data_IF_287588354391
#
_entry.id   IF_287588354391
#
_cell.length_a   1.000
_cell.length_b   1.000
_cell.length_c   1.000
_cell.angle_alpha   90.00
_cell.angle_beta   90.00
_cell.angle_gamma   90.00
#
_symmetry.space_group_name_H-M   'P 1'
#
loop_
_entity.id
_entity.type
_entity.pdbx_description
1 polymer ?
#
# COMPACT_ATOMS: atom_id res chain seq x y z
N UNK A 1 -12.10 7.24 3.39
CA UNK A 1 -12.06 6.64 1.89
C UNK A 1 -12.76 7.87 1.16
N UNK A 2 -12.22 7.66 -0.17
CA UNK A 2 -12.53 8.88 -1.03
C UNK A 2 -13.41 7.59 -1.91
N UNK A 3 -14.79 8.79 -2.86
CA UNK A 3 -15.79 8.68 -3.51
C UNK A 3 -15.43 9.00 -4.51
N UNK A 4 -15.60 8.10 -5.59
CA UNK A 4 -14.27 8.11 -6.72
C UNK A 4 -15.84 8.06 -7.49
N UNK A 5 -16.93 7.55 -7.92
CA UNK A 5 -18.46 7.71 -8.42
C UNK A 5 -19.14 8.62 -7.84
N UNK A 6 -19.52 10.05 -7.91
CA UNK A 6 -20.89 10.36 -8.45
C UNK A 6 -21.54 10.65 -6.64
N UNK A 7 -21.38 11.86 -6.63
CA UNK A 7 -22.35 12.78 -5.90
C UNK A 7 -23.84 12.45 -6.07
N UNK A 8 -24.62 12.35 -5.12
CA UNK A 8 -26.02 11.83 -5.32
C UNK A 8 -26.25 10.59 -6.24
N UNK A 9 -24.91 9.87 -6.64
CA UNK A 9 -25.16 8.65 -7.25
C UNK A 9 -25.56 7.67 -5.99
N UNK A 10 -26.64 6.75 -6.82
CA UNK A 10 -26.82 5.09 -6.11
C UNK A 10 -26.12 4.43 -5.34
N UNK A 11 -25.19 4.33 -6.30
CA UNK A 11 -23.88 3.46 -6.62
C UNK A 11 -22.36 3.98 -6.80
N UNK A 12 -21.45 3.44 -6.59
CA UNK A 12 -20.26 4.07 -7.01
C UNK A 12 -18.78 3.04 -6.32
N UNK A 13 -18.15 3.59 -6.71
CA UNK A 13 -16.70 2.62 -6.36
C UNK A 13 -16.07 3.67 -4.87
N UNK A 14 -15.86 3.13 -4.11
CA UNK A 14 -15.07 3.81 -2.89
C UNK A 14 -13.65 3.07 -2.24
N UNK A 15 -12.74 3.56 -1.67
CA UNK A 15 -11.42 2.88 -1.12
C UNK A 15 -11.67 2.78 0.64
N UNK A 16 -11.61 1.67 1.33
CA UNK A 16 -12.28 2.07 2.49
C UNK A 16 -12.16 0.50 3.16
N UNK A 17 -12.52 0.20 4.35
CA UNK A 17 -12.68 -0.69 5.32
C UNK A 17 -13.82 -1.67 4.91
N UNK A 18 -14.93 -1.35 3.95
CA UNK A 18 -15.80 -1.82 3.33
C UNK A 18 -17.44 -2.20 4.00
N UNK A 19 -17.28 -0.80 4.66
CA UNK A 19 -18.58 -0.28 5.28
C UNK A 19 -19.02 1.13 5.46
N UNK A 20 -20.07 1.05 4.75
CA UNK A 20 -20.61 2.83 4.81
C UNK A 20 -22.46 2.72 5.60
N UNK A 21 -22.06 3.61 6.42
CA UNK A 21 -23.50 3.22 7.03
C UNK A 21 -24.96 3.80 5.93
N UNK A 22 -25.99 2.69 5.57
CA UNK A 22 -26.93 3.03 4.70
C UNK A 22 -26.96 2.25 3.39
N UNK A 23 -24.99 1.29 3.22
CA UNK A 23 -25.40 1.07 1.88
C UNK A 23 -24.72 -0.23 2.09
N UNK A 24 -24.86 -1.35 1.42
CA UNK A 24 -24.33 -2.50 0.71
C UNK A 24 -22.88 -2.43 -0.10
N UNK A 25 -22.00 -3.19 0.20
CA UNK A 25 -20.70 -3.23 0.13
C UNK A 25 -20.00 -4.49 -0.72
N UNK A 26 -19.59 -4.62 -1.97
CA UNK A 26 -18.88 -5.52 -2.30
C UNK A 26 -17.37 -5.62 -2.81
N UNK A 27 -16.83 -6.34 -2.40
CA UNK A 27 -15.11 -6.16 -2.32
C UNK A 27 -14.80 -6.32 -3.68
N UNK A 28 -14.09 -5.26 -4.61
CA UNK A 28 -13.72 -5.11 -6.20
C UNK A 28 -12.72 -6.44 -6.10
N UNK A 29 -11.79 -6.47 -5.24
CA UNK A 29 -10.25 -6.78 -5.32
C UNK A 29 -9.37 -6.57 -3.67
N UNK A 30 -8.68 -7.61 -3.43
CA UNK A 30 -8.06 -7.60 -2.11
C UNK A 30 -6.35 -6.75 -2.68
N UNK A 31 -6.29 -6.17 -1.55
CA UNK A 31 -5.19 -5.66 -1.48
C UNK A 31 -4.14 -5.72 -0.47
N UNK A 32 -2.81 -5.78 -1.47
CA UNK A 32 -1.52 -6.59 -0.23
C UNK A 32 -0.49 -5.20 0.05
N UNK A 33 -0.05 -4.50 1.19
CA UNK A 33 0.88 -3.98 1.30
C UNK A 33 2.00 -4.73 1.31
N UNK A 34 3.30 -4.30 0.76
CA UNK A 34 4.63 -4.90 0.38
C UNK A 34 5.67 -3.83 -0.12
N UNK A 35 6.94 -4.12 0.25
CA UNK A 35 8.40 -2.99 0.13
C UNK A 35 8.65 -3.08 -1.44
N UNK A 36 8.74 -2.43 -2.02
CA UNK A 36 9.24 -2.28 -3.04
C UNK A 36 10.62 -1.33 -3.08
N UNK A 37 11.40 -1.69 -4.59
CA UNK A 37 12.31 -0.75 -4.66
C UNK A 37 12.88 -1.11 -6.27
N UNK A 38 13.48 0.01 -6.47
CA UNK A 38 14.03 0.03 -8.09
C UNK A 38 15.28 -1.13 -8.16
N UNK A 39 14.86 -1.99 -9.86
CA UNK A 39 15.52 -3.13 -9.93
C UNK A 39 17.18 -2.82 -10.04
N UNK A 40 17.69 -1.03 -9.59
CA UNK A 40 19.22 -0.81 -9.98
C UNK A 40 19.40 -0.82 -8.04
N UNK A 41 18.74 -1.17 -7.08
CA UNK A 41 19.11 -1.42 -6.01
C UNK A 41 19.87 -2.76 -5.52
N UNK A 42 19.06 -3.43 -6.23
CA UNK A 42 19.26 -4.76 -5.95
C UNK A 42 20.77 -5.42 -6.52
N UNK A 43 21.43 -4.37 -7.64
CA UNK A 43 22.60 -4.61 -8.00
C UNK A 43 23.73 -4.34 -7.22
N UNK A 44 23.15 -3.44 -5.84
CA UNK A 44 24.18 -2.74 -4.42
C UNK A 44 24.00 -3.24 -3.64
N UNK A 45 22.83 -4.05 -3.34
CA UNK A 45 22.75 -4.32 -2.28
C UNK A 45 22.03 -5.97 -2.04
N UNK A 46 21.88 -6.45 -1.19
CA UNK A 46 21.53 -7.92 -1.30
C UNK A 46 19.81 -7.48 -0.09
N UNK A 47 19.19 -8.13 -0.76
CA UNK A 47 17.85 -7.89 -0.35
C UNK A 47 17.01 -9.42 -0.42
N UNK A 48 17.06 -10.33 0.09
CA UNK A 48 16.77 -10.92 0.24
C UNK A 48 16.15 -11.85 1.31
N UNK A 49 15.87 -10.87 2.82
CA UNK A 49 15.01 -11.09 3.72
C UNK A 49 15.13 -9.79 4.47
N UNK A 50 13.62 -9.98 5.17
CA UNK A 50 13.11 -8.14 5.78
C UNK A 50 14.66 -7.55 6.46
N UNK A 51 15.24 -8.81 7.68
CA UNK A 51 16.54 -8.31 8.03
C UNK A 51 17.21 -7.46 7.52
N UNK A 52 17.77 -7.49 5.70
CA UNK A 52 18.26 -6.95 5.16
C UNK A 52 17.67 -5.71 5.18
N UNK A 53 16.96 -5.35 5.11
CA UNK A 53 16.60 -3.69 5.38
C UNK A 53 17.42 -2.52 6.19
N UNK A 54 18.05 -3.49 6.70
CA UNK A 54 18.61 -2.97 8.33
C UNK A 54 19.59 -1.52 7.70
N UNK A 55 20.35 -1.61 6.64
CA UNK A 55 21.01 -0.74 5.97
C UNK A 55 20.71 0.24 4.76
N UNK A 56 19.16 -0.06 4.99
CA UNK A 56 18.82 0.36 3.44
C UNK A 56 17.90 1.99 4.05
N UNK A 57 17.52 3.09 3.27
CA UNK A 57 16.82 4.35 3.35
C UNK A 57 15.63 3.87 2.89
N UNK A 58 14.80 3.87 4.16
CA UNK A 58 13.12 3.68 4.30
C UNK A 58 12.69 4.71 3.94
N UNK A 59 11.33 4.77 2.76
CA UNK A 59 10.81 5.71 2.38
C UNK A 59 9.24 6.18 3.44
N UNK A 60 8.96 6.93 4.03
CA UNK A 60 7.75 6.90 4.94
C UNK A 60 6.91 7.47 3.94
N UNK A 61 5.39 7.09 3.44
CA UNK A 61 4.69 7.45 3.25
C UNK A 61 3.42 8.47 4.46
N UNK A 62 3.40 9.98 4.39
CA UNK A 62 3.12 11.02 5.55
C UNK A 62 1.45 11.50 5.00
N UNK A 63 1.42 11.18 3.96
CA UNK A 63 0.09 11.21 3.61
C UNK A 63 -1.12 10.71 4.12
N UNK A 64 -0.68 9.08 4.42
CA UNK A 64 -1.33 8.16 4.85
C UNK A 64 -1.84 8.36 6.29
N UNK A 65 -3.06 8.04 6.74
CA UNK A 65 -3.45 7.93 8.28
C UNK A 65 -3.28 6.55 8.66
N UNK A 66 -2.67 6.05 9.78
CA UNK A 66 -2.17 4.94 10.36
C UNK A 66 -3.48 4.69 10.84
N UNK A 67 -4.32 5.21 11.38
CA UNK A 67 -5.39 5.13 12.01
C UNK A 67 -6.63 4.53 11.71
N UNK A 68 -6.50 4.23 10.51
CA UNK A 68 -7.62 4.39 9.12
C UNK A 68 -7.29 2.64 8.58
N UNK A 69 -6.10 2.31 8.90
CA UNK A 69 -5.59 0.73 8.85
C UNK A 69 -4.59 0.88 8.13
N UNK A 70 -4.06 2.00 7.28
CA UNK A 70 -2.79 1.68 6.21
C UNK A 70 -1.32 1.12 7.04
N UNK A 71 -0.39 0.60 6.54
CA UNK A 71 0.52 -0.24 7.28
C UNK A 71 1.83 0.81 7.28
N UNK A 72 1.96 1.46 8.63
CA UNK A 72 3.34 1.85 8.57
C UNK A 72 4.16 0.84 8.48
N UNK A 73 5.57 1.24 8.04
CA UNK A 73 7.45 0.76 8.43
C UNK A 73 7.00 -0.28 9.91
N UNK A 74 6.59 0.44 10.73
CA UNK A 74 6.28 -0.54 11.90
C UNK A 74 5.86 -1.34 11.84
N UNK A 75 4.31 -1.19 11.62
CA UNK A 75 3.15 -2.34 11.40
C UNK A 75 4.23 -3.48 10.53
N UNK A 76 4.52 -3.28 9.49
CA UNK A 76 5.05 -4.38 8.77
C UNK A 76 6.00 -5.07 9.05
N UNK A 77 7.51 -4.60 9.89
CA UNK A 77 8.35 -5.08 10.33
C UNK A 77 7.79 -6.02 11.19
N UNK A 78 6.79 -5.50 12.25
CA UNK A 78 6.25 -5.97 13.12
C UNK A 78 5.46 -7.90 12.72
N UNK A 79 4.87 -7.33 11.26
CA UNK A 79 4.18 -8.38 11.04
C UNK A 79 5.07 -9.31 10.49
N UNK A 80 6.22 -8.81 9.74
CA UNK A 80 7.19 -9.91 9.38
C UNK A 80 8.13 -10.22 10.18
N UNK A 81 8.28 -10.25 11.73
CA UNK A 81 8.62 -10.72 13.12
C UNK A 81 10.33 -10.04 12.94
N UNK A 82 10.43 -8.83 12.10
CA UNK A 82 11.87 -8.35 12.21
C UNK A 82 12.13 -7.57 13.27
N UNK A 83 13.33 -7.53 14.16
CA UNK A 83 13.55 -6.23 14.95
C UNK A 83 14.25 -5.98 14.27
N UNK A 84 15.27 -4.60 14.81
CA UNK A 84 16.50 -4.25 14.24
C UNK A 84 17.14 -2.90 13.51
N UNK A 85 15.47 -2.99 12.80
CA UNK A 85 15.81 -1.90 11.61
C UNK A 85 14.77 -0.78 11.65
N UNK A 86 16.00 0.16 12.12
CA UNK A 86 15.22 1.59 12.09
C UNK A 86 14.51 2.28 11.25
N UNK A 87 13.30 2.73 11.56
CA UNK A 87 11.86 3.69 11.41
C UNK A 87 11.67 4.87 11.68
N UNK A 88 12.70 5.68 12.83
CA UNK A 88 12.52 7.24 13.24
C UNK A 88 13.07 7.67 11.93
N UNK A 89 14.04 7.04 11.03
CA UNK A 89 14.87 7.78 9.98
C UNK A 89 14.34 7.08 8.45
N UNK A 90 15.20 8.12 7.68
CA UNK A 90 15.07 7.73 6.16
C UNK A 90 14.15 8.99 5.87
N UNK A 91 13.49 8.77 4.43
CA UNK A 91 12.59 9.82 3.68
C UNK A 91 11.26 9.53 4.05
N UNK A 92 10.63 11.31 4.46
CA UNK A 92 9.31 11.26 4.62
C UNK A 92 8.68 12.47 3.68
N UNK A 93 7.73 11.19 2.73
CA UNK A 93 7.07 12.29 1.84
C UNK A 93 5.53 12.27 2.33
N UNK A 94 4.83 13.65 2.02
CA UNK A 94 3.35 13.73 2.04
C UNK A 94 3.18 13.54 0.57
N UNK A 95 2.60 12.61 0.17
CA UNK A 95 2.37 12.25 -1.06
C UNK A 95 2.77 10.75 -1.24
N UNK A 96 1.79 10.08 -1.57
CA UNK A 96 1.58 7.97 -2.32
C UNK A 96 2.52 8.34 -3.77
N UNK A 97 2.31 8.99 -4.82
CA UNK A 97 2.63 9.12 -6.01
C UNK A 97 3.99 9.33 -6.25
N UNK A 98 4.23 10.31 -4.83
CA UNK A 98 5.77 10.80 -4.88
C UNK A 98 6.74 9.63 -4.15
N UNK A 99 6.11 9.35 -3.25
CA UNK A 99 6.74 8.06 -2.71
C UNK A 99 7.54 6.89 -3.11
N UNK A 100 5.95 6.38 -4.13
CA UNK A 100 6.79 5.63 -5.32
C UNK A 100 7.65 5.73 -6.34
N UNK A 101 7.49 7.18 -6.96
CA UNK A 101 8.48 7.62 -7.59
C UNK A 101 9.88 7.78 -6.91
N UNK A 102 10.00 7.90 -5.84
CA UNK A 102 11.25 8.24 -4.99
C UNK A 102 11.78 7.39 -5.20
N UNK A 103 11.16 5.59 -4.60
CA UNK A 103 11.56 3.98 -5.09
C UNK A 103 12.26 4.43 -6.17
N UNK A 104 11.02 4.50 -7.48
CA UNK A 104 11.93 4.01 -8.69
C UNK A 104 12.79 4.91 -9.27
N UNK A 105 13.16 5.81 -8.79
CA UNK A 105 14.46 6.69 -8.15
C UNK A 105 15.48 6.41 -7.89
N UNK A 106 15.42 5.06 -7.29
CA UNK A 106 16.27 4.39 -6.20
C UNK A 106 16.81 5.06 -5.06
N UNK A 107 15.51 5.92 -4.51
CA UNK A 107 16.12 6.76 -3.12
C UNK A 107 15.69 5.77 -1.73
N UNK A 108 15.51 4.62 -2.22
CA UNK A 108 15.55 3.55 -1.03
C UNK A 108 13.62 2.48 -1.18
N UNK A 109 13.51 2.50 -0.31
CA UNK A 109 12.34 1.15 -0.21
C UNK A 109 11.64 1.57 0.34
N UNK A 110 9.98 1.45 -0.65
CA UNK A 110 8.81 2.27 0.51
C UNK A 110 8.03 1.05 0.19
N UNK A 111 6.90 1.13 1.04
CA UNK A 111 5.35 -0.11 1.22
C UNK A 111 4.89 0.86 -0.12
N UNK A 112 4.13 -0.39 -0.53
CA UNK A 112 3.56 -0.10 -1.83
C UNK A 112 2.21 -1.06 -1.28
N UNK A 113 0.88 -0.46 -2.08
CA UNK A 113 -0.39 -0.98 -2.36
C UNK A 113 -0.16 -1.93 -3.67
N UNK A 114 -0.32 -2.94 -3.33
CA UNK A 114 -0.56 -3.81 -4.44
C UNK A 114 -1.11 -2.86 -5.68
N UNK A 115 -2.50 -2.56 -5.59
CA UNK A 115 -3.20 -2.18 -6.78
C UNK A 115 -2.61 -0.82 -7.23
N UNK A 116 -2.06 0.32 -6.02
CA UNK A 116 -1.53 1.78 -6.78
C UNK A 116 0.01 1.32 -7.33
N UNK A 117 0.76 0.11 -7.19
CA UNK A 117 1.59 -0.32 -7.44
C UNK A 117 1.73 -1.16 -9.09
N UNK A 118 0.64 -1.19 -9.19
CA UNK A 118 0.33 -2.38 -9.97
C UNK A 118 1.21 -2.17 -11.75
N UNK A 119 0.86 -0.80 -12.11
CA UNK A 119 2.06 -1.03 -13.41
C UNK A 119 2.98 -0.46 -13.65
N UNK A 120 3.75 0.22 -11.96
CA UNK A 120 5.15 0.09 -12.25
C UNK A 120 6.02 -0.87 -11.59
N UNK A 121 4.91 -2.48 -10.97
CA UNK A 121 6.06 -3.51 -11.27
C UNK A 121 5.95 -4.52 -12.57
N UNK A 122 4.71 -4.19 -13.24
CA UNK A 122 4.12 -5.12 -14.93
C UNK A 122 5.46 -4.08 -15.44
N UNK A 123 5.56 -2.50 -15.19
CA UNK A 123 6.66 -2.57 -16.33
C UNK A 123 7.88 -2.37 -15.82
N UNK A 124 8.55 -3.14 -14.74
CA UNK A 124 9.90 -3.40 -14.26
C UNK A 124 10.52 -1.95 -14.08
N UNK A 125 9.70 -1.20 -13.19
CA UNK A 125 10.24 0.52 -12.65
C UNK A 125 10.58 -0.41 -11.44
N UNK A 126 9.85 -0.87 -10.65
CA UNK A 126 9.91 -1.41 -9.30
C UNK A 126 9.31 -3.52 -9.36
N UNK A 127 10.48 -3.49 -8.43
CA UNK A 127 10.08 -4.81 -7.74
C UNK A 127 9.78 -4.92 -6.76
N UNK A 128 8.70 -6.10 -6.23
CA UNK A 128 8.18 -5.97 -5.12
C UNK A 128 9.73 -7.13 -4.23
N UNK A 129 10.11 -6.59 -3.22
CA UNK A 129 10.38 -7.49 -2.33
C UNK A 129 9.56 -8.73 -1.19
N UNK A 130 10.48 -9.29 -0.41
CA UNK A 130 10.43 -10.42 0.27
C UNK A 130 8.40 -11.02 -0.26
N UNK A 131 8.41 -11.98 -1.45
CA UNK A 131 7.17 -12.34 -1.85
C UNK A 131 6.70 -13.56 -0.60
N UNK A 132 7.62 -14.23 0.20
CA UNK A 132 7.15 -14.77 1.38
C UNK A 132 6.02 -14.25 2.34
N UNK A 133 6.71 -12.95 2.57
CA UNK A 133 5.74 -12.09 3.67
C UNK A 133 4.73 -11.54 2.93
N UNK A 134 3.58 -11.62 3.48
CA UNK A 134 2.62 -11.41 3.17
C UNK A 134 1.14 -10.69 3.95
N UNK A 135 0.76 -9.26 3.37
CA UNK A 135 0.30 -8.30 5.08
C UNK A 135 -1.01 -7.80 3.79
N UNK A 136 -1.92 -8.84 4.00
CA UNK A 136 -3.20 -8.12 3.50
C UNK A 136 -3.96 -6.63 3.57
N UNK A 137 -4.01 -5.54 3.07
CA UNK A 137 -4.47 -4.27 3.66
C UNK A 137 -5.91 -4.41 4.28
N UNK A 138 -6.13 -3.64 5.28
CA UNK A 138 -7.79 -3.71 6.19
C UNK A 138 -8.63 -2.66 5.18
N UNK A 139 -7.97 -2.11 4.10
CA UNK A 139 -8.52 -1.31 3.55
C UNK A 139 -8.68 -1.64 1.90
N UNK A 140 -9.62 -1.67 0.64
CA UNK A 140 -9.43 -2.04 -0.30
C UNK A 140 -10.58 -1.18 -1.06
N UNK A 141 -10.46 -1.62 -2.37
CA UNK A 141 -12.08 -1.13 -3.21
C UNK A 141 -12.78 -1.46 -3.72
N UNK A 142 -14.62 -0.95 -3.21
CA UNK A 142 -15.78 -1.66 -3.02
C UNK A 142 -16.50 -1.22 -3.95
N UNK A 143 -17.40 -1.65 -4.58
CA UNK A 143 -18.53 -1.28 -5.05
C UNK A 143 -19.15 -1.35 -4.35
N UNK A 144 -20.02 -0.31 -3.85
CA UNK A 144 -21.19 0.56 -2.88
C UNK A 144 -22.38 0.93 -3.94
N UNK A 145 -23.47 0.39 -3.07
CA UNK A 145 -24.61 0.74 -3.19
C UNK A 145 -25.77 1.03 -2.59
N UNK A 146 -26.91 1.67 -2.54
CA UNK A 146 -28.21 1.54 -2.26
C UNK A 146 -29.09 0.11 -1.94
N UNK A 147 -29.38 -0.70 -0.92
CA UNK A 147 -30.33 -2.16 -1.03
C UNK A 147 -31.59 -1.92 -1.95
N UNK A 148 -32.12 -0.48 -1.60
CA UNK A 148 -33.36 -0.22 -2.61
C UNK A 148 -33.06 -0.25 -3.94
N UNK A 149 -32.07 -0.68 -4.80
CA UNK A 149 -31.96 -0.23 -5.97
C UNK A 149 -31.89 -2.02 -6.75
N UNK A 150 -31.82 -2.96 -5.61
CA UNK A 150 -31.67 -4.39 -6.15
C UNK A 150 -32.97 -4.98 -6.04
N UNK A 151 -33.19 -5.65 -7.58
CA UNK A 151 -34.48 -5.89 -8.47
C UNK A 151 -34.80 -6.89 -7.31
N UNK A 152 -36.04 -7.16 -6.84
CA UNK A 152 -36.77 -8.34 -5.77
C UNK A 152 -36.98 -9.59 -6.88
#
# INVERSE_FOLDING_TARGET
>A
PVDVVGRGSDGGVRYGRGQWPGLAAEKLMDEEVYPVCAPALLATATLQAPGDLRGQVLIHDQSVDTSTGFASWQAWLRHAGVQGVPTDRGLRINNSAAVLQAAIDGQGVALARSVMAHDDLAAGRLVRLFPQVRLESALAYYVVYRLSLIPI
#
